data_IF_970080109665
#
_entry.id   IF_970080109665
#
_cell.length_a   1.000
_cell.length_b   1.000
_cell.length_c   1.000
_cell.angle_alpha   90.00
_cell.angle_beta   90.00
_cell.angle_gamma   90.00
#
_symmetry.space_group_name_H-M   'P 1'
#
loop_
_entity.id
_entity.type
_entity.pdbx_description
1 polymer ?
#
# COMPACT_ATOMS: atom_id res chain seq x y z
N UNK A 1 -13.12 20.39 -14.04
CA UNK A 1 -12.92 20.95 -15.50
C UNK A 1 -11.80 19.58 -16.08
N UNK A 2 -12.15 19.24 -16.99
CA UNK A 2 -11.77 17.94 -17.73
C UNK A 2 -10.93 18.59 -18.69
N UNK A 3 -9.13 18.54 -18.00
CA UNK A 3 -8.28 18.54 -19.02
C UNK A 3 -7.74 17.44 -20.05
N UNK A 4 -8.25 17.43 -21.00
CA UNK A 4 -7.98 16.66 -22.24
C UNK A 4 -7.25 16.59 -23.18
N UNK A 5 -6.49 17.77 -23.07
CA UNK A 5 -5.86 18.05 -23.99
C UNK A 5 -3.87 17.41 -23.39
N UNK A 6 -3.05 16.73 -24.04
CA UNK A 6 -2.00 16.25 -23.12
C UNK A 6 -1.05 17.61 -23.70
N UNK A 7 -1.14 18.35 -24.73
CA UNK A 7 -0.55 19.57 -24.56
C UNK A 7 -0.31 20.49 -24.03
N UNK A 8 -0.88 20.67 -22.78
CA UNK A 8 -0.61 21.54 -21.85
C UNK A 8 -0.58 20.70 -20.05
N UNK A 9 -0.02 19.78 -20.33
CA UNK A 9 0.64 19.06 -19.39
C UNK A 9 2.11 19.58 -18.79
N UNK A 10 2.95 20.35 -19.03
CA UNK A 10 4.11 20.95 -19.18
C UNK A 10 3.58 22.49 -18.43
N UNK A 11 5.05 22.70 -17.26
CA UNK A 11 5.38 23.71 -17.11
C UNK A 11 6.75 24.04 -17.37
N UNK A 12 6.53 25.12 -17.93
CA UNK A 12 8.26 25.83 -18.42
C UNK A 12 9.00 26.42 -17.20
N UNK A 13 9.90 25.80 -16.75
CA UNK A 13 10.98 26.43 -15.59
C UNK A 13 11.61 27.99 -16.18
N UNK A 14 11.39 28.75 -15.11
CA UNK A 14 12.23 29.87 -15.60
C UNK A 14 13.51 29.89 -15.17
N UNK A 15 13.90 29.03 -14.43
CA UNK A 15 15.59 28.75 -13.64
C UNK A 15 16.04 27.57 -14.04
N UNK A 16 17.02 26.90 -13.71
CA UNK A 16 17.93 26.24 -14.08
C UNK A 16 17.02 25.18 -12.56
N UNK A 17 16.93 23.62 -12.65
CA UNK A 17 16.90 22.75 -11.91
C UNK A 17 17.74 21.88 -10.99
N UNK A 18 17.92 22.94 -9.64
CA UNK A 18 18.48 22.87 -8.78
C UNK A 18 18.30 21.06 -7.70
N UNK A 19 19.52 20.76 -7.12
CA UNK A 19 19.03 19.33 -5.89
C UNK A 19 17.92 19.72 -4.90
N UNK A 20 17.81 21.44 -4.65
CA UNK A 20 17.02 21.76 -3.56
C UNK A 20 15.67 21.79 -3.96
N UNK A 21 15.47 21.83 -5.26
CA UNK A 21 13.91 21.77 -5.45
C UNK A 21 13.28 21.07 -5.79
N UNK A 22 13.75 19.30 -5.68
CA UNK A 22 13.22 18.15 -5.56
C UNK A 22 13.08 17.46 -4.06
N UNK A 23 11.90 17.21 -3.62
CA UNK A 23 11.69 16.50 -2.61
C UNK A 23 12.43 14.95 -2.84
N UNK A 24 12.81 14.35 -3.84
CA UNK A 24 13.24 12.79 -3.79
C UNK A 24 14.72 13.23 -4.15
N UNK A 25 15.33 13.51 -3.33
CA UNK A 25 17.18 13.70 -3.97
C UNK A 25 17.50 12.93 -5.17
N UNK A 26 17.69 13.13 -5.69
CA UNK A 26 18.04 12.09 -7.30
C UNK A 26 19.87 12.06 -7.15
N UNK A 27 20.64 11.14 -7.87
CA UNK A 27 22.12 11.21 -7.85
C UNK A 27 22.70 12.55 -8.45
N UNK A 28 23.79 13.45 -7.87
CA UNK A 28 23.99 14.64 -8.15
C UNK A 28 24.45 14.40 -9.71
N UNK A 29 24.90 13.17 -10.10
CA UNK A 29 25.20 12.72 -11.99
C UNK A 29 23.98 13.25 -12.76
N UNK A 30 22.78 12.93 -12.09
CA UNK A 30 21.08 13.25 -12.46
C UNK A 30 20.65 14.71 -13.32
N UNK A 31 21.25 15.38 -12.32
CA UNK A 31 20.97 16.81 -12.21
C UNK A 31 22.10 17.50 -13.35
N UNK A 32 23.59 17.12 -12.82
CA UNK A 32 24.73 18.00 -14.02
C UNK A 32 24.21 17.16 -15.36
N UNK A 33 24.53 15.89 -15.61
CA UNK A 33 24.61 15.32 -17.20
C UNK A 33 23.03 14.58 -17.70
N UNK A 34 22.13 14.66 -16.53
CA UNK A 34 20.52 13.36 -16.78
C UNK A 34 20.98 12.31 -17.28
N UNK A 35 19.91 11.28 -16.71
CA UNK A 35 20.60 10.12 -17.64
C UNK A 35 20.18 9.92 -18.69
N UNK A 36 20.57 9.83 -20.27
CA UNK A 36 20.55 9.50 -21.23
C UNK A 36 21.42 8.83 -22.32
N UNK A 37 20.40 8.10 -23.31
CA UNK A 37 21.78 6.94 -24.29
C UNK A 37 22.13 8.09 -25.61
N UNK A 38 22.35 7.00 -26.29
CA UNK A 38 23.06 7.37 -27.38
C UNK A 38 22.59 7.79 -28.50
N UNK A 39 22.66 7.74 -29.57
CA UNK A 39 21.70 8.88 -30.83
C UNK A 39 20.96 7.71 -31.30
N UNK A 40 19.66 8.19 -31.22
CA UNK A 40 18.38 7.07 -32.10
C UNK A 40 18.76 6.17 -30.90
N UNK A 41 18.98 5.76 -29.65
CA UNK A 41 18.68 4.84 -29.11
C UNK A 41 17.76 5.11 -27.67
N UNK A 42 16.50 4.26 -27.86
CA UNK A 42 15.28 4.70 -26.23
C UNK A 42 16.18 4.65 -24.87
N UNK A 43 15.44 5.67 -24.07
CA UNK A 43 16.26 5.38 -22.22
C UNK A 43 14.98 4.51 -21.90
N UNK A 44 15.30 3.57 -21.31
CA UNK A 44 14.66 2.57 -20.53
C UNK A 44 14.87 3.04 -19.30
N UNK A 45 14.36 3.11 -18.21
CA UNK A 45 14.38 3.39 -16.53
C UNK A 45 13.26 2.74 -15.68
N UNK A 46 13.75 2.16 -14.95
CA UNK A 46 12.49 1.53 -13.86
C UNK A 46 12.76 2.43 -13.04
N UNK A 47 11.59 3.52 -12.86
CA UNK A 47 11.80 4.79 -11.60
C UNK A 47 10.31 4.89 -11.16
N UNK A 48 9.73 4.58 -9.77
CA UNK A 48 11.40 4.36 -8.50
C UNK A 48 11.85 3.22 -8.57
N UNK A 49 12.57 3.04 -7.89
CA UNK A 49 13.65 1.50 -7.59
C UNK A 49 12.30 0.39 -6.86
N UNK A 50 11.50 0.81 -6.24
CA UNK A 50 10.88 0.34 -5.48
C UNK A 50 9.58 -0.33 -6.12
N UNK A 51 9.12 -1.05 -5.80
CA UNK A 51 7.67 -1.49 -6.49
C UNK A 51 6.27 -0.58 -5.88
N UNK A 52 5.60 -0.15 -6.89
CA UNK A 52 4.28 0.56 -6.24
C UNK A 52 3.22 -0.08 -6.13
N UNK A 53 2.42 -0.03 -4.75
CA UNK A 53 1.57 -0.43 -4.59
C UNK A 53 0.58 -0.07 -5.48
N UNK A 54 -1.02 -1.20 -6.23
CA UNK A 54 -1.67 -0.84 -6.91
C UNK A 54 -2.41 0.68 -6.69
N UNK A 55 -2.50 2.15 -7.46
CA UNK A 55 -3.28 2.76 -6.82
C UNK A 55 -2.59 4.09 -7.74
N UNK A 56 -3.71 5.15 -7.91
CA UNK A 56 -3.71 6.20 -8.62
C UNK A 56 -2.37 7.26 -7.92
N UNK A 57 -1.49 7.63 -9.39
CA UNK A 57 -0.28 8.26 -8.79
C UNK A 57 -0.14 9.88 -9.43
N UNK A 58 0.31 10.79 -8.74
CA UNK A 58 0.79 12.10 -9.39
C UNK A 58 2.31 11.96 -9.91
N UNK A 59 2.14 11.82 -11.05
CA UNK A 59 4.05 11.81 -11.79
C UNK A 59 4.23 12.94 -12.72
N UNK A 60 5.43 13.43 -11.38
CA UNK A 60 5.94 14.31 -12.45
C UNK A 60 7.25 14.11 -12.48
N UNK A 61 8.03 14.52 -13.92
CA UNK A 61 9.36 14.04 -14.55
C UNK A 61 9.78 15.36 -15.45
N UNK A 62 11.29 15.80 -14.93
CA UNK A 62 11.65 17.04 -15.17
C UNK A 62 12.75 16.93 -16.02
N UNK A 63 12.79 17.20 -16.66
CA UNK A 63 14.07 17.31 -18.38
C UNK A 63 14.85 18.81 -18.45
N UNK A 64 15.69 18.56 -18.74
CA UNK A 64 16.55 19.87 -18.41
C UNK A 64 18.42 19.07 -19.35
N UNK A 65 18.39 20.02 -20.20
CA UNK A 65 19.73 19.77 -21.32
C UNK A 65 20.38 20.99 -20.60
N UNK A 66 21.30 20.88 -20.19
CA UNK A 66 22.92 21.84 -19.21
C UNK A 66 23.64 22.13 -20.21
N UNK A 67 23.66 21.45 -21.55
CA UNK A 67 24.72 21.29 -22.56
C UNK A 67 24.57 22.50 -23.15
N UNK A 68 25.53 23.93 -23.02
CA UNK A 68 26.02 25.08 -24.33
C UNK A 68 25.28 24.40 -25.57
N UNK A 69 23.77 25.21 -25.82
CA UNK A 69 23.74 24.26 -26.65
C UNK A 69 24.01 25.20 -28.43
N UNK A 70 24.12 24.07 -28.97
CA UNK A 70 24.24 24.43 -30.45
C UNK A 70 23.35 24.80 -31.00
N UNK A 71 22.93 25.79 -31.37
CA UNK A 71 21.41 25.96 -32.50
C UNK A 71 21.23 24.82 -33.38
N UNK A 72 22.12 23.82 -33.72
CA UNK A 72 21.55 22.46 -34.31
C UNK A 72 21.71 21.25 -33.74
N UNK A 73 21.62 21.37 -32.10
CA UNK A 73 21.57 20.15 -30.73
C UNK A 73 20.57 20.34 -30.16
N UNK A 74 19.32 19.74 -30.44
CA UNK A 74 18.65 19.80 -29.92
C UNK A 74 17.55 18.06 -29.43
N UNK A 75 17.24 17.79 -28.51
CA UNK A 75 16.32 16.68 -27.77
C UNK A 75 14.85 16.72 -27.83
N UNK A 76 14.26 16.14 -28.93
CA UNK A 76 12.86 15.77 -28.87
C UNK A 76 12.37 14.39 -29.08
N UNK A 77 11.62 13.89 -28.05
CA UNK A 77 11.60 12.97 -27.70
C UNK A 77 10.09 12.45 -27.18
N UNK A 78 9.33 11.40 -27.34
CA UNK A 78 8.09 11.04 -26.50
C UNK A 78 8.28 10.32 -25.49
N UNK A 79 7.68 10.15 -24.29
CA UNK A 79 7.80 9.87 -22.81
C UNK A 79 6.36 9.02 -22.60
N UNK A 80 6.99 7.74 -22.27
CA UNK A 80 5.66 6.61 -22.06
C UNK A 80 6.34 6.28 -20.72
N UNK A 81 4.93 5.80 -20.00
CA UNK A 81 5.03 5.59 -18.45
C UNK A 81 4.15 3.63 -18.67
N UNK A 82 4.92 2.81 -17.90
CA UNK A 82 4.21 1.11 -18.20
C UNK A 82 3.58 0.70 -19.95
N UNK A 83 4.23 1.63 -21.04
CA UNK A 83 3.86 1.61 -22.03
C UNK A 83 2.87 2.64 -22.70
N UNK A 84 2.01 3.34 -21.74
CA UNK A 84 1.34 4.36 -22.07
C UNK A 84 1.82 5.44 -22.16
N UNK A 85 1.28 6.12 -23.36
CA UNK A 85 2.16 7.70 -23.69
C UNK A 85 1.64 8.44 -22.84
N UNK A 86 2.73 9.15 -22.36
CA UNK A 86 2.82 10.10 -21.30
C UNK A 86 2.90 11.88 -21.94
N UNK A 87 3.43 11.50 -22.53
CA UNK A 87 3.91 12.61 -23.53
C UNK A 87 4.44 12.57 -24.59
N UNK A 88 3.81 13.44 -25.51
CA UNK A 88 4.52 13.17 -27.38
C UNK A 88 5.04 14.35 -27.17
N UNK A 89 6.38 14.44 -28.13
CA UNK A 89 7.30 15.49 -28.82
C UNK A 89 7.88 16.38 -27.72
N UNK A 90 8.05 15.84 -26.41
CA UNK A 90 9.28 16.58 -25.70
C UNK A 90 10.27 17.46 -26.10
N UNK A 91 10.21 18.95 -26.07
CA UNK A 91 11.96 19.59 -26.48
C UNK A 91 12.24 19.52 -25.30
N UNK A 92 13.56 19.09 -24.62
CA UNK A 92 14.58 19.53 -23.76
C UNK A 92 15.53 20.41 -24.04
N UNK A 93 14.74 21.27 -23.59
CA UNK A 93 16.11 22.90 -23.55
C UNK A 93 16.96 22.80 -22.27
N UNK A 94 17.48 24.02 -22.65
CA UNK A 94 18.40 24.80 -21.14
C UNK A 94 17.57 25.17 -20.08
N UNK A 95 16.44 25.64 -20.30
CA UNK A 95 15.43 26.06 -19.34
C UNK A 95 14.72 25.38 -18.81
N UNK A 96 15.00 23.63 -18.86
CA UNK A 96 13.88 22.76 -18.29
C UNK A 96 12.57 22.94 -18.64
N UNK A 97 11.93 21.26 -18.24
CA UNK A 97 10.83 21.65 -18.45
C UNK A 97 10.22 20.19 -17.84
N UNK A 98 9.62 20.06 -17.25
CA UNK A 98 8.39 19.81 -16.54
C UNK A 98 6.99 19.01 -17.07
N UNK A 99 6.97 17.85 -17.00
CA UNK A 99 5.66 17.23 -17.45
C UNK A 99 5.03 16.50 -16.47
N UNK A 100 3.54 16.45 -15.83
CA UNK A 100 3.06 15.93 -15.06
C UNK A 100 1.73 15.18 -15.75
N UNK A 101 1.16 14.63 -14.90
CA UNK A 101 0.00 13.77 -14.90
C UNK A 101 -0.60 13.81 -13.77
N UNK A 102 -1.78 13.56 -13.34
CA UNK A 102 -2.25 13.82 -12.15
C UNK A 102 -2.98 12.62 -11.61
N UNK A 103 -3.49 11.35 -12.33
CA UNK A 103 -4.34 10.24 -11.72
C UNK A 103 -3.64 9.20 -13.01
N UNK A 104 -2.52 8.75 -12.62
CA UNK A 104 -1.66 7.94 -13.53
C UNK A 104 -1.70 6.77 -12.45
N UNK A 105 -2.51 5.22 -13.56
CA UNK A 105 -2.95 4.35 -12.84
C UNK A 105 -1.22 3.27 -12.92
N UNK A 106 -0.43 3.24 -11.44
CA UNK A 106 0.61 2.55 -11.19
C UNK A 106 0.60 1.26 -10.60
N UNK A 107 1.29 0.36 -10.93
CA UNK A 107 1.35 -1.19 -9.54
C UNK A 107 2.54 -1.67 -10.11
N UNK A 108 3.40 -2.08 -9.23
CA UNK A 108 4.65 -3.07 -9.46
C UNK A 108 5.67 -1.74 -9.81
N UNK A 109 6.75 -2.56 -10.62
CA UNK A 109 7.90 -1.68 -10.91
C UNK A 109 7.22 -0.58 -12.58
N UNK A 110 7.36 0.16 -12.04
CA UNK A 110 7.22 1.55 -13.27
C UNK A 110 8.72 1.76 -14.28
N UNK A 111 8.22 1.22 -15.42
CA UNK A 111 8.70 1.47 -16.46
C UNK A 111 8.37 2.90 -17.15
N UNK A 112 9.53 3.93 -17.03
CA UNK A 112 9.65 4.99 -18.16
C UNK A 112 10.88 5.10 -19.36
N UNK A 113 9.57 5.19 -20.49
CA UNK A 113 10.45 4.75 -21.73
C UNK A 113 10.52 6.28 -22.62
N UNK A 114 11.94 6.27 -23.12
CA UNK A 114 11.90 7.93 -23.32
C UNK A 114 12.37 7.62 -25.31
N UNK A 115 11.64 7.43 -25.97
CA UNK A 115 11.85 7.51 -27.12
C UNK A 115 12.34 8.90 -28.23
N UNK A 116 13.23 8.86 -28.94
CA UNK A 116 14.21 9.88 -29.62
C UNK A 116 12.92 9.69 -30.97
N UNK A 117 12.28 11.40 -30.95
CA UNK A 117 11.80 11.51 -32.64
C UNK A 117 13.07 11.15 -34.13
N UNK A 118 12.39 10.37 -35.22
CA UNK A 118 13.36 10.76 -36.00
C UNK A 118 14.22 11.37 -36.32
N UNK A 119 15.53 11.56 -36.67
CA UNK A 119 16.41 12.29 -36.86
C UNK A 119 17.07 12.91 -36.15
N UNK A 120 16.91 13.13 -34.84
CA UNK A 120 17.30 13.22 -33.64
C UNK A 120 18.60 13.25 -33.46
N UNK A 121 19.83 14.48 -33.25
CA UNK A 121 21.16 13.95 -33.17
C UNK A 121 21.60 13.96 -31.73
N UNK A 122 20.76 13.59 -30.59
CA UNK A 122 21.42 13.50 -29.22
C UNK A 122 20.05 12.59 -28.99
N UNK A 123 20.64 11.40 -27.95
CA UNK A 123 19.26 10.42 -27.10
C UNK A 123 18.79 10.76 -25.97
N UNK A 124 17.56 10.90 -25.73
CA UNK A 124 16.50 11.81 -25.11
C UNK A 124 17.55 11.80 -23.77
N UNK A 125 17.07 12.15 -22.26
CA UNK A 125 17.57 12.65 -21.02
C UNK A 125 16.48 12.44 -19.78
N UNK A 126 16.83 12.33 -18.95
CA UNK A 126 15.88 13.01 -17.85
C UNK A 126 16.85 13.05 -16.40
N UNK A 127 16.52 14.26 -15.84
CA UNK A 127 16.85 14.84 -14.87
C UNK A 127 16.70 14.16 -13.66
N UNK A 128 15.11 14.32 -13.19
CA UNK A 128 14.48 13.69 -12.18
C UNK A 128 12.69 13.48 -12.57
N UNK A 129 12.34 12.43 -11.32
CA UNK A 129 10.77 12.10 -11.03
C UNK A 129 10.62 12.35 -10.14
N UNK A 130 9.49 12.59 -10.01
CA UNK A 130 8.64 12.43 -8.68
C UNK A 130 7.09 11.63 -8.81
N UNK A 131 7.26 10.89 -8.08
CA UNK A 131 5.56 9.67 -7.96
C UNK A 131 4.99 9.69 -6.77
N UNK A 132 4.22 10.26 -6.44
CA UNK A 132 3.55 10.62 -5.33
C UNK A 132 2.00 9.57 -5.57
N UNK A 133 1.72 9.03 -4.52
CA UNK A 133 0.81 8.51 -4.36
C UNK A 133 -0.94 9.00 -4.48
N UNK A 134 -1.56 9.02 -4.89
CA UNK A 134 -2.60 10.14 -5.05
C UNK A 134 -3.59 8.84 -3.90
N UNK A 135 -3.96 9.30 -2.80
CA UNK A 135 -4.62 8.96 -1.52
C UNK A 135 -6.22 9.41 -2.14
N UNK A 136 -7.03 9.14 -2.47
CA UNK A 136 -8.19 10.11 -3.15
C UNK A 136 -8.82 9.79 -1.42
N UNK A 137 -9.54 11.16 -1.19
CA UNK A 137 -10.66 11.25 0.04
C UNK A 137 -12.01 10.54 -0.10
N UNK A 138 -12.41 9.42 -0.59
CA UNK A 138 -12.96 8.13 -0.88
C UNK A 138 -13.43 7.77 1.17
N UNK A 139 -13.97 6.71 1.05
CA UNK A 139 -14.15 6.49 2.70
C UNK A 139 -12.80 5.59 2.77
N UNK A 140 -12.17 5.71 3.80
CA UNK A 140 -11.28 5.41 4.68
C UNK A 140 -11.67 4.12 6.33
N UNK A 141 -10.88 3.00 6.56
CA UNK A 141 -10.55 2.83 7.20
C UNK A 141 -11.73 3.31 8.39
N UNK A 142 -12.57 2.92 8.98
CA UNK A 142 -13.15 3.46 10.32
C UNK A 142 -11.47 4.00 11.32
N UNK A 143 -11.63 5.43 11.83
CA UNK A 143 -10.19 5.38 12.25
C UNK A 143 -10.00 4.42 13.86
N UNK A 144 -11.08 3.83 14.41
CA UNK A 144 -10.75 2.67 15.95
C UNK A 144 -10.06 1.56 15.59
N UNK A 145 -11.12 1.59 14.40
CA UNK A 145 -10.19 0.00 13.68
C UNK A 145 -9.20 0.12 12.81
N UNK A 146 -8.70 1.35 12.28
CA UNK A 146 -7.71 1.69 11.52
C UNK A 146 -6.31 1.71 12.51
N UNK A 147 -6.38 2.24 13.83
CA UNK A 147 -5.54 2.39 14.48
C UNK A 147 -5.46 0.96 15.57
N UNK A 148 -6.51 0.24 15.80
CA UNK A 148 -6.51 -0.90 16.18
C UNK A 148 -5.97 -1.62 15.36
N UNK A 149 -5.72 -1.92 13.99
CA UNK A 149 -4.75 -2.66 12.89
C UNK A 149 -3.65 -2.38 13.14
N UNK A 150 -2.98 -0.84 13.14
CA UNK A 150 -1.87 -0.60 12.99
C UNK A 150 -0.91 -0.70 14.22
N UNK A 151 -1.72 -1.05 15.55
CA UNK A 151 -0.94 -1.53 17.09
C UNK A 151 -0.93 -2.76 16.90
N UNK A 152 -1.97 -3.43 16.04
CA UNK A 152 -1.87 -5.15 15.96
C UNK A 152 -0.61 -5.57 15.04
N UNK A 153 -0.31 -4.70 14.48
CA UNK A 153 0.62 -4.71 13.14
C UNK A 153 2.33 -4.57 13.87
N UNK A 154 2.02 -3.91 14.61
CA UNK A 154 3.62 -3.39 15.63
C UNK A 154 3.56 -4.55 16.53
N UNK A 155 2.73 -5.19 17.00
CA UNK A 155 2.93 -6.25 18.07
C UNK A 155 3.42 -7.35 17.70
N UNK A 156 2.85 -7.81 16.42
CA UNK A 156 3.71 -9.14 15.74
C UNK A 156 4.58 -8.44 15.58
N UNK A 157 5.89 -9.65 15.43
CA UNK A 157 7.45 -9.74 15.16
C UNK A 157 7.45 -9.41 13.77
N UNK A 158 6.67 -10.27 13.29
CA UNK A 158 6.87 -10.53 11.74
C UNK A 158 5.20 -10.84 11.32
N UNK A 159 4.80 -9.35 10.88
CA UNK A 159 3.01 -8.97 10.14
C UNK A 159 3.84 -9.29 8.47
N UNK A 160 2.49 -9.48 7.92
CA UNK A 160 2.72 -9.31 6.49
C UNK A 160 3.25 -8.04 6.09
N UNK A 161 4.00 -8.00 4.54
CA UNK A 161 4.78 -7.15 4.58
C UNK A 161 4.27 -5.53 4.10
N UNK A 162 2.73 -6.20 3.96
CA UNK A 162 1.67 -5.28 3.29
C UNK A 162 0.94 -4.25 3.95
N UNK A 163 1.13 -4.37 5.68
CA UNK A 163 0.55 -3.49 6.59
C UNK A 163 1.03 -2.43 7.07
N UNK A 164 1.07 -1.69 6.04
CA UNK A 164 1.45 -0.18 6.15
C UNK A 164 0.49 0.83 5.39
N UNK A 165 0.18 1.73 5.53
CA UNK A 165 -0.86 2.89 5.73
C UNK A 165 -2.41 2.50 5.81
N UNK A 166 -3.45 2.43 5.06
CA UNK A 166 -4.66 2.08 5.83
C UNK A 166 -5.39 1.45 5.15
N UNK A 167 -5.79 0.34 6.58
CA UNK A 167 -6.14 -1.25 5.91
C UNK A 167 -7.09 -1.70 5.48
N UNK A 168 -8.01 -0.66 4.77
CA UNK A 168 -8.75 -1.13 3.65
C UNK A 168 -8.47 -0.46 2.04
N UNK A 169 -7.75 0.01 2.04
CA UNK A 169 -7.38 1.24 1.20
C UNK A 169 -5.72 0.47 0.25
N UNK A 170 -5.60 0.78 -0.88
CA UNK A 170 -6.67 0.85 -1.96
C UNK A 170 -8.05 0.06 -2.15
N UNK A 171 -9.19 0.17 -2.53
CA UNK A 171 -10.47 -0.75 -2.73
C UNK A 171 -10.07 -1.72 -3.50
N UNK A 172 -10.19 -3.09 -3.12
CA UNK A 172 -9.83 -4.05 -3.91
C UNK A 172 -8.30 -4.77 -3.33
N UNK A 173 -7.82 -3.91 -2.91
CA UNK A 173 -6.55 -4.37 -1.93
C UNK A 173 -6.18 -3.53 -0.43
N UNK A 174 -6.90 -3.98 -0.18
CA UNK A 174 -6.84 -4.11 1.15
C UNK A 174 -5.84 -5.09 2.01
N UNK A 175 -4.83 -5.21 3.25
CA UNK A 175 -3.89 -5.65 3.36
C UNK A 175 -4.15 -6.99 3.80
N UNK A 176 -2.77 -7.68 3.70
CA UNK A 176 -3.32 -8.73 3.90
C UNK A 176 -4.34 -9.97 4.77
N UNK A 177 -4.75 -10.23 4.46
CA UNK A 177 -5.50 -11.05 5.60
C UNK A 177 -7.00 -10.29 5.80
N UNK A 178 -7.17 -9.31 5.60
CA UNK A 178 -7.82 -8.17 5.74
C UNK A 178 -9.46 -7.92 4.76
N UNK A 179 -10.38 -8.44 5.36
CA UNK A 179 -11.48 -8.21 4.24
C UNK A 179 -12.37 -7.22 4.69
N UNK A 180 -12.52 -5.67 4.38
CA UNK A 180 -13.09 -4.73 4.60
C UNK A 180 -14.73 -4.86 3.95
N UNK A 181 -15.91 -3.95 4.53
CA UNK A 181 -17.23 -3.82 3.98
C UNK A 181 -17.27 -2.15 4.10
N UNK A 182 -18.25 -1.94 3.62
CA UNK A 182 -18.71 -0.47 3.08
C UNK A 182 -19.53 0.14 4.70
N UNK A 183 -18.98 0.87 5.13
CA UNK A 183 -20.25 1.34 6.65
C UNK A 183 -20.43 2.23 6.26
N UNK A 184 -20.30 3.32 6.10
CA UNK A 184 -21.05 4.61 5.07
C UNK A 184 -19.74 5.67 3.98
N UNK A 185 -20.26 6.65 3.12
CA UNK A 185 -19.79 7.98 2.48
C UNK A 185 -18.45 7.98 2.75
N UNK A 186 -18.15 7.23 4.16
CA UNK A 186 -17.04 8.26 4.32
C UNK A 186 -15.81 7.20 5.03
N UNK A 187 -16.65 5.63 5.21
CA UNK A 187 -15.66 4.81 5.96
C UNK A 187 -15.92 3.67 5.59
N UNK A 188 -15.00 2.49 5.59
CA UNK A 188 -14.67 0.81 5.58
C UNK A 188 -14.70 0.71 6.84
N UNK A 189 -15.24 -0.68 7.09
CA UNK A 189 -15.42 -1.64 8.13
C UNK A 189 -14.37 -2.52 7.87
N UNK A 190 -14.11 -3.55 8.76
CA UNK A 190 -13.29 -4.26 9.24
C UNK A 190 -13.86 -5.63 9.89
N UNK A 191 -14.19 -6.85 8.50
CA UNK A 191 -15.49 -7.75 9.05
C UNK A 191 -14.53 -9.08 8.67
N UNK A 192 -13.66 -9.13 8.33
CA UNK A 192 -12.80 -10.53 8.62
C UNK A 192 -11.22 -9.89 8.70
N UNK A 193 -10.69 -10.82 9.67
CA UNK A 193 -8.85 -11.02 9.35
C UNK A 193 -8.86 -12.67 9.28
N UNK A 194 -8.36 -12.84 8.39
CA UNK A 194 -7.49 -14.39 8.37
C UNK A 194 -6.10 -14.40 7.91
N UNK A 195 -5.04 -14.59 9.40
CA UNK A 195 -3.89 -14.57 8.59
C UNK A 195 -3.75 -16.18 8.99
N UNK A 196 -4.80 -16.76 8.50
CA UNK A 196 -4.20 -18.59 8.52
C UNK A 196 -2.86 -18.78 7.97
N UNK A 197 -1.53 -19.65 8.22
CA UNK A 197 -0.53 -20.22 8.03
C UNK A 197 0.04 -19.13 7.13
N UNK A 198 0.29 -17.91 8.14
CA UNK A 198 1.22 -16.82 7.57
C UNK A 198 2.75 -16.90 8.49
N UNK A 199 2.82 -18.23 9.20
CA UNK A 199 4.08 -18.28 10.07
C UNK A 199 3.92 -16.58 11.01
N UNK A 200 3.42 -15.98 11.60
CA UNK A 200 3.05 -15.18 12.10
C UNK A 200 3.31 -15.18 14.23
N UNK A 201 4.41 -14.61 14.65
CA UNK A 201 4.90 -14.96 15.61
C UNK A 201 4.96 -13.20 16.23
N UNK A 202 4.75 -13.36 17.69
CA UNK A 202 4.30 -12.68 18.71
C UNK A 202 2.92 -12.52 19.06
N UNK A 203 2.57 -11.85 19.88
CA UNK A 203 1.20 -11.94 20.73
C UNK A 203 0.22 -11.59 20.18
N UNK A 204 -0.97 -12.24 21.00
CA UNK A 204 -2.84 -10.95 20.42
C UNK A 204 -2.60 -9.95 21.52
N UNK A 205 -3.19 -9.06 21.09
CA UNK A 205 -3.66 -7.38 21.99
C UNK A 205 -4.67 -7.10 22.24
N UNK A 206 -4.92 -6.72 23.50
CA UNK A 206 -6.19 -6.11 23.60
C UNK A 206 -6.57 -5.44 22.82
N UNK A 207 -5.88 -4.95 21.92
CA UNK A 207 -6.51 -3.79 20.59
C UNK A 207 -7.65 -4.60 20.00
N UNK A 208 -7.66 -6.13 19.35
CA UNK A 208 -8.32 -6.97 19.02
C UNK A 208 -9.86 -6.55 19.18
N UNK A 209 -10.27 -6.21 20.80
CA UNK A 209 -11.85 -5.74 20.62
C UNK A 209 -11.89 -4.31 20.10
N UNK A 210 -11.30 -3.89 19.61
CA UNK A 210 -11.46 -2.38 19.04
C UNK A 210 -12.32 -2.26 17.57
N UNK A 211 -12.12 -3.72 17.10
CA UNK A 211 -12.51 -3.73 15.78
C UNK A 211 -13.98 -4.47 15.66
N UNK A 212 -15.15 -3.86 16.48
CA UNK A 212 -16.05 -3.82 16.55
C UNK A 212 -17.24 -3.95 15.84
N UNK A 213 -16.79 -4.31 14.58
CA UNK A 213 -17.52 -4.82 13.37
C UNK A 213 -17.15 -5.76 12.27
N UNK A 214 -16.12 -6.61 13.55
CA UNK A 214 -15.22 -8.15 12.78
C UNK A 214 -16.54 -8.97 13.28
N UNK A 215 -16.60 -10.01 12.32
CA UNK A 215 -17.47 -11.02 11.75
C UNK A 215 -16.38 -12.53 12.44
N UNK A 216 -15.50 -12.15 11.97
CA UNK A 216 -14.48 -13.67 11.32
C UNK A 216 -13.10 -13.15 12.01
N UNK A 217 -12.67 -13.79 12.94
CA UNK A 217 -10.94 -14.02 13.37
C UNK A 217 -10.61 -15.08 13.04
N UNK A 218 -9.44 -15.38 12.03
CA UNK A 218 -8.56 -16.93 12.10
C UNK A 218 -7.38 -16.37 11.75
N UNK A 219 -6.42 -16.66 13.14
CA UNK A 219 -4.95 -16.38 13.14
C UNK A 219 -4.75 -18.20 13.27
N UNK A 220 -5.16 -19.00 12.95
CA UNK A 220 -4.66 -20.67 13.20
C UNK A 220 -3.25 -21.10 12.43
N UNK A 221 -2.51 -21.79 13.07
CA UNK A 221 -1.30 -22.48 12.20
C UNK A 221 -0.09 -21.41 12.27
N UNK A 222 -0.36 -20.43 13.35
CA UNK A 222 0.82 -19.91 13.35
C UNK A 222 1.37 -19.76 14.42
N UNK A 223 2.38 -19.20 15.08
CA UNK A 223 3.47 -19.11 16.03
C UNK A 223 3.16 -17.96 17.06
N UNK A 224 2.27 -17.88 17.38
CA UNK A 224 1.35 -16.54 18.09
C UNK A 224 1.53 -17.21 19.54
N UNK A 225 1.71 -16.39 20.32
CA UNK A 225 2.48 -16.96 21.90
C UNK A 225 1.71 -15.94 22.89
N UNK A 226 1.90 -16.61 24.21
CA UNK A 226 1.31 -15.47 25.31
C UNK A 226 -0.40 -15.61 25.92
N UNK A 227 -0.94 -15.13 26.67
CA UNK A 227 -2.41 -14.82 27.06
C UNK A 227 -3.39 -14.57 25.31
N UNK A 228 -4.38 -15.26 25.78
CA UNK A 228 -5.96 -14.72 24.81
C UNK A 228 -6.41 -13.59 25.20
N UNK A 229 -6.45 -12.44 24.52
CA UNK A 229 -6.69 -10.85 25.72
C UNK A 229 -8.20 -11.22 25.77
N UNK A 230 -7.96 -10.74 27.33
CA UNK A 230 -9.78 -10.45 27.50
C UNK A 230 -10.65 -9.43 27.00
N UNK A 231 -10.23 -9.22 25.67
CA UNK A 231 -11.26 -7.89 24.81
C UNK A 231 -12.32 -8.18 23.99
N UNK A 232 -12.97 -9.14 24.05
CA UNK A 232 -14.18 -10.10 23.10
C UNK A 232 -15.19 -9.28 23.51
N UNK A 233 -15.64 -9.20 24.43
CA UNK A 233 -16.56 -8.26 24.95
C UNK A 233 -17.68 -7.63 24.15
N UNK A 234 -16.65 -6.41 23.49
CA UNK A 234 -16.90 -5.22 22.32
C UNK A 234 -17.23 -5.58 20.97
N UNK A 235 -16.62 -6.74 20.60
CA UNK A 235 -16.68 -7.61 19.73
C UNK A 235 -18.32 -8.60 19.18
N UNK A 236 -19.81 -7.46 19.24
CA UNK A 236 -20.79 -8.43 19.19
C UNK A 236 -21.37 -8.72 17.83
N UNK A 237 -20.64 -8.61 16.86
CA UNK A 237 -20.36 -9.22 15.45
C UNK A 237 -20.18 -10.29 15.35
N UNK A 238 -18.59 -11.04 16.16
CA UNK A 238 -17.86 -12.29 16.23
C UNK A 238 -19.13 -13.44 16.23
N UNK A 239 -18.50 -13.94 15.18
CA UNK A 239 -19.71 -15.37 14.71
C UNK A 239 -18.15 -16.71 14.66
N UNK A 240 -16.85 -16.63 14.09
CA UNK A 240 -16.15 -17.54 14.15
C UNK A 240 -14.44 -16.59 14.59
N UNK A 241 -14.02 -17.52 15.56
CA UNK A 241 -12.62 -17.36 16.12
C UNK A 241 -12.31 -18.43 16.34
N UNK A 242 -10.96 -18.56 15.19
CA UNK A 242 -10.47 -19.87 15.18
C UNK A 242 -8.19 -18.92 15.63
N UNK A 243 -8.49 -20.28 16.56
CA UNK A 243 -6.86 -19.75 17.18
C UNK A 243 -5.92 -21.00 17.38
N UNK A 244 -6.86 -22.16 16.71
CA UNK A 244 -5.96 -23.35 17.06
C UNK A 244 -4.56 -23.39 16.29
N UNK A 245 -3.54 -24.01 16.50
CA UNK A 245 -2.39 -24.53 15.94
C UNK A 245 -1.24 -23.30 15.99
N UNK A 246 -1.39 -23.02 17.64
CA UNK A 246 -0.49 -21.33 17.99
C UNK A 246 0.14 -21.98 19.30
N UNK A 247 0.59 -20.74 20.21
CA UNK A 247 1.53 -21.31 21.61
C UNK A 247 0.71 -20.21 22.66
N UNK A 248 -0.46 -20.10 22.65
CA UNK A 248 -1.26 -19.47 23.08
C UNK A 248 -0.94 -20.49 24.76
N UNK A 249 -1.40 -19.11 25.49
CA UNK A 249 -1.21 -20.06 26.90
C UNK A 249 -2.40 -19.58 28.49
N UNK A 250 -2.11 -20.29 29.37
CA UNK A 250 -2.66 -19.46 30.22
C UNK A 250 -4.75 -19.70 30.05
N UNK A 251 -5.50 -19.04 30.88
CA UNK A 251 -7.02 -19.19 31.02
C UNK A 251 -7.59 -18.90 29.93
N UNK A 252 -8.75 -19.53 29.29
CA UNK A 252 -9.63 -18.87 28.03
C UNK A 252 -10.60 -17.86 29.09
N UNK A 253 -10.60 -16.77 27.87
CA UNK A 253 -10.93 -15.38 28.40
C UNK A 253 -12.49 -15.60 28.58
N UNK A 254 -13.09 -15.59 29.58
CA UNK A 254 -14.82 -15.22 30.51
C UNK A 254 -15.40 -14.41 28.97
N UNK A 255 -14.42 -13.09 28.60
CA UNK A 255 -15.38 -12.43 27.89
C UNK A 255 -16.02 -12.91 26.93
N UNK A 256 -15.31 -14.12 25.97
CA UNK A 256 -16.08 -14.80 25.38
C UNK A 256 -17.62 -15.33 25.75
N UNK A 257 -17.97 -15.17 26.49
CA UNK A 257 -19.57 -15.54 27.05
C UNK A 257 -20.18 -14.43 26.29
N UNK A 258 -19.45 -13.29 26.64
CA UNK A 258 -20.65 -11.96 26.41
C UNK A 258 -20.59 -11.71 24.92
N UNK A 259 -20.23 -12.79 24.23
CA UNK A 259 -20.04 -12.74 22.55
C UNK A 259 -21.56 -13.21 22.01
N UNK A 260 -23.20 -12.69 21.54
CA UNK A 260 -24.20 -13.03 21.28
C UNK A 260 -24.19 -14.04 20.27
N UNK A 261 -23.33 -13.47 19.34
CA UNK A 261 -23.65 -14.38 18.07
C UNK A 261 -22.08 -15.30 17.83
N UNK A 262 -21.03 -15.57 18.65
CA UNK A 262 -20.14 -16.77 18.25
C UNK A 262 -20.44 -18.15 18.18
N UNK A 263 -20.47 -18.75 17.30
CA UNK A 263 -21.15 -19.92 16.77
C UNK A 263 -19.71 -20.90 16.66
N UNK A 264 -18.42 -20.32 16.28
CA UNK A 264 -17.31 -21.38 16.25
C UNK A 264 -16.00 -21.32 17.22
N UNK A 265 -15.83 -21.70 17.73
CA UNK A 265 -14.45 -21.58 18.90
C UNK A 265 -13.74 -22.45 19.14
N UNK A 266 -12.48 -22.52 17.94
CA UNK A 266 -11.03 -23.26 17.96
C UNK A 266 -10.19 -22.89 18.70
N UNK A 267 -9.69 -24.02 19.24
CA UNK A 267 -8.72 -23.60 20.22
C UNK A 267 -7.62 -24.98 20.65
N UNK A 268 -8.15 -25.94 19.92
CA UNK A 268 -7.08 -26.95 20.08
C UNK A 268 -5.57 -26.70 19.42
N UNK A 269 -4.81 -28.00 20.17
CA UNK A 269 -3.22 -27.73 20.04
C UNK A 269 -3.13 -26.28 20.61
N UNK A 270 -3.18 -25.93 21.52
CA UNK A 270 -2.56 -24.56 22.25
C UNK A 270 -2.00 -25.08 24.00
N UNK A 271 -1.40 -24.31 24.41
CA UNK A 271 -1.09 -24.64 25.70
C UNK A 271 -2.59 -24.10 27.00
N UNK A 272 -3.58 -23.80 26.41
CA UNK A 272 -4.05 -22.99 27.46
C UNK A 272 -4.58 -24.16 28.41
N UNK A 273 -5.16 -23.12 29.53
CA UNK A 273 -5.03 -23.63 30.98
C UNK A 273 -6.80 -23.41 31.48
N UNK A 274 -7.62 -24.15 32.39
CA UNK A 274 -8.66 -24.27 32.40
C UNK A 274 -9.25 -25.34 31.64
N UNK A 275 -10.86 -24.74 31.86
CA UNK A 275 -11.97 -25.51 31.15
C UNK A 275 -12.64 -24.26 30.05
N UNK A 276 -12.89 -24.56 28.92
CA UNK A 276 -14.02 -23.16 28.19
C UNK A 276 -15.35 -23.17 29.24
N UNK A 277 -15.51 -21.76 29.49
CA UNK A 277 -16.68 -21.39 30.81
C UNK A 277 -17.98 -22.10 30.02
N UNK A 278 -18.59 -22.85 31.18
CA UNK A 278 -19.63 -22.95 31.04
C UNK A 278 -20.74 -22.13 30.15
N UNK A 279 -20.69 -21.13 30.21
CA UNK A 279 -21.59 -19.75 29.83
C UNK A 279 -21.18 -19.82 28.18
N UNK A 280 -19.98 -20.61 27.45
CA UNK A 280 -19.77 -20.19 26.36
C UNK A 280 -19.96 -21.52 25.70
N UNK A 281 -19.98 -23.21 26.02
CA UNK A 281 -20.04 -24.13 25.65
C UNK A 281 -22.20 -24.60 25.51
N UNK A 282 -22.62 -23.56 26.60
CA UNK A 282 -24.17 -23.46 26.78
C UNK A 282 -24.90 -22.73 25.32
N UNK A 283 -23.89 -22.20 24.36
CA UNK A 283 -24.31 -21.16 23.55
C UNK A 283 -25.17 -22.41 22.23
N UNK A 284 -26.07 -21.76 21.58
CA UNK A 284 -27.04 -22.80 20.87
C UNK A 284 -26.56 -22.76 19.30
N UNK A 285 -26.33 -23.92 19.24
CA UNK A 285 -25.32 -24.44 18.10
C UNK A 285 -24.09 -24.34 18.08
N UNK A 286 -23.26 -23.77 18.70
CA UNK A 286 -22.01 -23.25 18.80
C UNK A 286 -20.85 -25.10 18.59
N UNK A 287 -20.15 -24.77 17.41
CA UNK A 287 -18.97 -25.09 17.50
C UNK A 287 -18.25 -25.29 18.30
N UNK A 288 -17.08 -26.16 18.99
CA UNK A 288 -16.20 -25.47 19.80
C UNK A 288 -15.66 -27.03 19.93
N UNK A 289 -14.15 -26.60 19.46
CA UNK A 289 -12.85 -27.34 19.34
C UNK A 289 -11.76 -27.43 20.26
N UNK A 290 -11.78 -27.50 21.52
CA UNK A 290 -10.49 -27.38 22.38
C UNK A 290 -9.81 -28.54 23.07
N UNK A 291 -8.80 -28.56 23.63
CA UNK A 291 -7.73 -29.50 23.04
C UNK A 291 -7.07 -30.55 22.48
#
# INVERSE_FOLDING_TARGET
MPLNDPKRLTVDCAFNITSTDIWNMPPAKALSKGFTESKGKELIINWPAMNLPASSYYVALYFQDNRNPSPYSWRVFDVKVNNQTFYSGLNASTKGVMVYGKQWPLSGQTEIRLTPAANMDKGPLINAGEIYQIVTIGPRTHPKEAISMTRLAREFQNPPSDWSGDPCLPQGYSWTGVTCAVLNVNYYKIVSLNLTNLGISGTLSQSIGRLTSIESIDVSNNKLSGPIPDAFKSLAGLVSLRLENNGFKGPIPPSLADLPKLKELHLQNNQLEGQVPDAVRNKPGIDIRSY
#
